data_IF_333433823082
#
_entry.id   IF_333433823082
#
_cell.length_a   1.000
_cell.length_b   1.000
_cell.length_c   1.000
_cell.angle_alpha   90.00
_cell.angle_beta   90.00
_cell.angle_gamma   90.00
#
_symmetry.space_group_name_H-M   'P 1'
#
loop_
_entity.id
_entity.type
_entity.pdbx_description
1 polymer ?
#
# COMPACT_ATOMS: atom_id res chain seq x y z
N UNK A 1 15.40 -15.59 -8.93
CA UNK A 1 13.81 -16.02 -9.58
C UNK A 1 13.55 -17.04 -7.99
N UNK A 2 12.03 -16.89 -7.77
CA UNK A 2 11.08 -17.36 -6.56
C UNK A 2 11.23 -18.68 -7.01
N UNK A 3 11.97 -19.09 -5.59
CA UNK A 3 11.65 -20.85 -5.46
C UNK A 3 10.69 -21.59 -4.69
N UNK A 4 9.64 -20.69 -4.26
CA UNK A 4 8.27 -20.86 -3.81
C UNK A 4 7.48 -19.43 -3.74
N UNK A 5 6.01 -19.95 -3.71
CA UNK A 5 5.03 -18.61 -3.48
C UNK A 5 4.33 -19.40 -2.76
N UNK A 6 3.59 -18.30 -1.46
CA UNK A 6 3.04 -18.88 -0.34
C UNK A 6 1.71 -17.48 -0.73
N UNK A 7 0.26 -17.95 -1.14
CA UNK A 7 -1.16 -16.54 -0.83
C UNK A 7 -0.98 -15.77 0.41
N UNK A 8 -0.67 -14.48 0.10
CA UNK A 8 -0.90 -13.88 1.06
C UNK A 8 -2.45 -13.36 1.58
N UNK A 9 -2.85 -13.28 2.34
CA UNK A 9 -4.24 -12.72 3.32
C UNK A 9 -4.38 -11.01 3.02
N UNK A 10 -5.63 -11.02 2.38
CA UNK A 10 -5.84 -9.61 1.88
C UNK A 10 -7.16 -8.82 2.85
N UNK A 11 -6.75 -7.99 2.85
CA UNK A 11 -8.25 -7.36 3.16
C UNK A 11 -8.90 -6.35 1.80
N UNK A 12 -10.20 -7.45 1.60
CA UNK A 12 -10.89 -7.11 0.33
C UNK A 12 -10.29 -8.20 -0.94
N UNK A 13 -11.13 -7.43 -1.95
CA UNK A 13 -11.01 -8.51 -3.16
C UNK A 13 -10.40 -6.57 -4.45
N UNK A 14 -10.40 -5.49 -3.65
CA UNK A 14 -9.87 -4.73 -4.88
C UNK A 14 -8.20 -4.98 -5.84
N UNK A 15 -8.52 -4.92 -6.96
CA UNK A 15 -7.32 -5.24 -8.00
C UNK A 15 -6.31 -4.39 -7.34
N UNK A 16 -4.91 -4.83 -7.15
CA UNK A 16 -3.93 -3.98 -6.67
C UNK A 16 -2.97 -3.79 -7.80
N UNK A 17 -2.28 -2.87 -7.76
CA UNK A 17 -1.35 -2.39 -8.95
C UNK A 17 -0.32 -1.57 -8.93
N UNK A 18 -0.03 -1.53 -8.20
CA UNK A 18 1.46 -1.11 -7.09
C UNK A 18 1.79 -0.63 -6.02
N UNK A 19 2.95 -0.60 -5.97
CA UNK A 19 3.19 -0.02 -4.23
C UNK A 19 4.75 -0.29 -3.92
N UNK A 20 5.23 -0.04 -2.71
CA UNK A 20 6.82 -0.32 -2.14
C UNK A 20 6.96 -0.80 -0.96
N UNK A 21 7.87 -0.99 -0.16
CA UNK A 21 8.62 -1.47 0.51
C UNK A 21 9.42 0.10 1.45
N UNK A 22 9.26 -0.35 2.76
CA UNK A 22 9.98 1.04 3.17
C UNK A 22 11.14 0.45 4.10
N UNK A 23 12.05 0.86 4.05
CA UNK A 23 13.27 0.43 4.65
C UNK A 23 13.42 -0.46 6.23
N UNK A 24 12.54 -0.42 7.12
CA UNK A 24 11.84 -0.97 8.25
C UNK A 24 11.06 -2.38 7.59
N UNK A 25 10.89 -2.65 6.67
CA UNK A 25 10.32 -3.84 5.74
C UNK A 25 8.42 -3.44 5.52
N UNK A 26 8.18 -2.72 6.18
CA UNK A 26 6.68 -2.64 5.85
C UNK A 26 6.04 -2.18 4.39
N UNK A 27 5.41 -3.46 4.14
CA UNK A 27 4.89 -3.20 2.39
C UNK A 27 3.70 -2.46 2.24
N UNK A 28 3.60 -1.64 1.51
CA UNK A 28 2.31 -0.74 1.25
C UNK A 28 1.81 -0.97 -0.97
N UNK A 29 0.49 -1.41 -0.50
CA UNK A 29 -0.11 -1.98 -1.71
C UNK A 29 -1.36 -0.97 -1.98
N UNK A 30 -0.99 -0.38 -3.55
CA UNK A 30 -2.25 0.75 -3.72
C UNK A 30 -3.11 0.03 -4.96
N UNK A 31 -4.54 0.24 -4.98
CA UNK A 31 -5.27 0.24 -6.20
C UNK A 31 -6.36 0.15 -6.56
N UNK A 32 -7.65 -0.44 -7.02
CA UNK A 32 -8.97 0.05 -7.38
C UNK A 32 -9.51 0.30 -6.00
N UNK A 33 -10.35 1.56 -6.77
CA UNK A 33 -11.37 1.96 -5.40
C UNK A 33 -10.60 2.28 -4.39
N UNK A 34 -9.43 3.12 -4.70
CA UNK A 34 -8.64 3.79 -3.77
C UNK A 34 -8.16 2.94 -2.80
N UNK A 35 -7.91 1.52 -3.15
CA UNK A 35 -7.01 0.62 -2.14
C UNK A 35 -5.80 1.32 -1.71
N UNK A 36 -5.62 1.03 -0.20
CA UNK A 36 -4.46 0.98 0.32
C UNK A 36 -4.15 0.39 1.74
N UNK A 37 -3.34 -0.76 1.25
CA UNK A 37 -2.76 -2.10 2.37
C UNK A 37 -1.68 -1.75 2.45
N UNK A 38 -1.58 -2.23 4.14
CA UNK A 38 -0.14 -1.57 4.50
C UNK A 38 0.03 -3.60 5.02
N UNK A 39 0.79 -4.24 4.99
CA UNK A 39 1.98 -5.37 5.38
C UNK A 39 2.99 -4.66 6.69
N UNK A 40 3.08 -5.24 8.13
CA UNK A 40 4.16 -5.45 8.63
C UNK A 40 4.51 -6.76 9.11
N UNK A 41 4.29 -7.12 8.50
CA UNK A 41 4.61 -9.59 8.79
C UNK A 41 5.15 -9.91 7.71
N UNK A 42 6.10 -8.89 6.71
CA UNK A 42 6.53 -9.47 5.52
C UNK A 42 5.76 -9.65 4.35
N UNK A 43 4.37 -9.61 4.17
CA UNK A 43 3.61 -9.22 3.13
C UNK A 43 3.24 -10.76 3.55
N UNK A 44 2.65 -11.74 4.56
CA UNK A 44 1.82 -12.37 4.61
C UNK A 44 0.33 -12.33 4.95
N UNK A 45 0.19 -11.17 5.81
CA UNK A 45 -1.44 -10.42 5.59
C UNK A 45 -0.91 -8.97 5.55
N UNK A 46 -1.93 -8.63 4.62
CA UNK A 46 -2.23 -7.16 4.35
C UNK A 46 -3.53 -6.64 4.69
N UNK A 47 -3.55 -5.35 5.72
CA UNK A 47 -4.67 -4.69 6.32
C UNK A 47 -4.96 -2.97 5.52
N UNK A 48 -5.66 -2.97 5.19
CA UNK A 48 -6.54 -1.59 5.05
C UNK A 48 -6.22 -0.36 5.81
N UNK A 49 -4.66 0.67 5.31
CA UNK A 49 -5.14 1.65 6.15
C UNK A 49 -5.58 2.64 5.91
N UNK A 50 -5.80 3.04 4.32
CA UNK A 50 -6.29 4.05 4.28
C UNK A 50 -7.15 3.72 2.94
N UNK A 51 -8.35 4.74 2.65
CA UNK A 51 -9.08 4.72 1.38
C UNK A 51 -9.30 5.64 1.05
N UNK A 52 -9.50 6.08 -0.71
CA UNK A 52 -9.75 7.25 -1.49
C UNK A 52 -10.69 6.82 -2.14
N UNK A 53 -11.58 7.00 -1.52
CA UNK A 53 -13.00 6.80 -2.03
C UNK A 53 -12.82 7.03 -3.95
N UNK A 54 -13.61 6.24 -4.47
CA UNK A 54 -13.75 6.45 -6.25
C UNK A 54 -12.39 6.61 -7.08
N UNK A 55 -11.55 6.45 -6.22
CA UNK A 55 -9.92 6.82 -7.41
C UNK A 55 -9.54 5.32 -7.88
N UNK A 56 -8.46 5.21 -8.97
CA UNK A 56 -8.11 4.00 -9.14
C UNK A 56 -6.46 4.62 -8.97
N UNK A 57 -5.49 4.21 -8.14
CA UNK A 57 -4.11 4.19 -7.42
C UNK A 57 -3.57 3.47 -8.68
N UNK A 58 -2.55 3.87 -9.24
CA UNK A 58 -1.78 3.22 -9.62
C UNK A 58 -0.22 2.84 -9.34
N UNK A 59 0.35 3.82 -8.90
CA UNK A 59 1.51 3.78 -8.24
C UNK A 59 1.69 3.81 -7.23
N UNK A 60 2.57 4.06 -5.97
CA UNK A 60 2.92 4.65 -4.81
C UNK A 60 4.22 4.64 -4.58
N UNK A 61 4.45 6.10 -3.71
CA UNK A 61 5.95 6.00 -3.28
C UNK A 61 6.11 6.66 -1.75
N UNK A 62 6.94 5.82 -1.37
CA UNK A 62 8.05 6.36 0.21
C UNK A 62 8.27 7.78 0.30
N UNK A 63 8.08 8.63 0.50
CA UNK A 63 8.50 9.91 0.91
C UNK A 63 9.27 9.76 1.91
N UNK A 64 10.46 9.34 2.01
CA UNK A 64 11.47 9.23 3.18
C UNK A 64 11.82 10.41 3.79
N UNK A 65 11.70 11.59 3.35
CA UNK A 65 12.53 12.87 3.94
C UNK A 65 11.14 12.73 4.59
N UNK A 66 9.59 12.43 4.52
CA UNK A 66 8.47 12.94 5.41
C UNK A 66 8.06 11.52 6.07
N UNK A 67 8.44 11.41 7.33
CA UNK A 67 7.54 10.11 8.10
C UNK A 67 6.42 9.92 7.76
N UNK A 68 5.68 8.61 7.73
CA UNK A 68 4.85 8.39 7.48
C UNK A 68 3.65 8.84 6.35
N UNK A 69 4.63 9.43 5.60
CA UNK A 69 4.40 9.78 3.99
C UNK A 69 4.17 9.28 2.82
N UNK A 70 3.23 9.06 2.29
CA UNK A 70 3.31 8.39 1.19
C UNK A 70 2.87 9.45 0.09
N UNK A 71 2.97 9.32 -1.43
CA UNK A 71 2.60 9.41 -2.61
C UNK A 71 1.98 8.90 -3.17
N UNK A 72 0.68 9.06 -3.74
CA UNK A 72 -0.55 7.74 -4.21
C UNK A 72 -0.64 8.98 -5.82
N UNK A 73 -0.19 7.93 -6.48
CA UNK A 73 -0.40 8.45 -8.39
C UNK A 73 -1.74 7.65 -8.72
N UNK A 74 -2.34 8.35 -9.72
CA UNK A 74 -4.05 7.51 -10.14
C UNK A 74 -4.66 8.51 -11.35
N UNK A 75 -6.20 7.93 -11.23
CA UNK A 75 -7.04 8.42 -12.17
C UNK A 75 -7.30 10.05 -12.19
N UNK A 76 -7.58 10.67 -10.68
CA UNK A 76 -7.64 11.79 -10.46
C UNK A 76 -5.82 12.95 -9.84
N UNK A 77 -5.10 12.54 -10.69
CA UNK A 77 -3.29 12.96 -10.59
C UNK A 77 -2.74 12.22 -8.86
N UNK A 78 -2.24 13.37 -8.85
CA UNK A 78 -1.46 13.10 -7.19
C UNK A 78 -2.01 13.59 -5.87
N UNK A 79 -1.76 12.62 -4.84
CA UNK A 79 -2.24 12.58 -3.77
C UNK A 79 -1.30 12.61 -2.56
N UNK A 80 -1.33 12.89 -1.50
CA UNK A 80 -0.68 12.62 -0.65
C UNK A 80 -1.46 12.15 0.62
N UNK A 81 -0.56 11.02 1.47
CA UNK A 81 -1.27 10.43 2.44
C UNK A 81 -0.25 10.86 3.95
N UNK A 82 -0.85 10.39 4.92
CA UNK A 82 -0.47 9.74 6.13
C UNK A 82 -0.57 8.30 5.92
N UNK A 83 0.56 7.76 5.69
CA UNK A 83 0.26 5.82 6.66
C UNK A 83 0.15 5.83 8.04
N UNK A 84 -1.47 5.07 8.36
CA UNK A 84 -1.42 4.93 10.00
C UNK A 84 0.04 4.42 10.71
N UNK A 85 0.66 4.59 11.47
CA UNK A 85 1.96 4.09 12.19
C UNK A 85 1.15 2.63 12.45
N UNK A 86 2.28 1.20 12.28
CA UNK A 86 2.30 0.14 12.89
C UNK A 86 1.33 0.08 13.99
N UNK A 87 0.43 -0.46 14.63
CA UNK A 87 -0.28 -0.66 15.28
C UNK A 87 0.96 -1.20 16.67
N UNK A 88 0.96 -0.63 17.77
CA UNK A 88 1.21 -1.37 19.27
C UNK A 88 0.38 -2.60 19.17
#
# INVERSE_FOLDING_TARGET
>A
GGASWQAAQSAGTDALFGGFVRPDGRIVLVGQNGAVLASDDGGRAFARVAKQASRTLAAALDLSAAPDTALLFGDYGVARITLAGSGS
#
